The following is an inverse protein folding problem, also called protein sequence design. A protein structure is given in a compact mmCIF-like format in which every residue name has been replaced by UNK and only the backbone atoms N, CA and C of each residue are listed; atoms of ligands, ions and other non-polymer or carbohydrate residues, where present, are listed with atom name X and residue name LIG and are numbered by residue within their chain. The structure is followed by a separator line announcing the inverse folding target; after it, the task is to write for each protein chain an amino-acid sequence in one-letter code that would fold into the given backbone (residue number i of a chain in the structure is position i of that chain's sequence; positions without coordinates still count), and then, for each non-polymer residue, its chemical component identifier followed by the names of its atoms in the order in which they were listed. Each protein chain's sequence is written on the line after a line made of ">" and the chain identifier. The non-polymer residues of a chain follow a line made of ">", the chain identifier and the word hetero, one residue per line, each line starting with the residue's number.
data_IF_400791056316
#
_entry.id   IF_400791056316
#
_cell.length_a   1.000
_cell.length_b   1.000
_cell.length_c   1.000
_cell.angle_alpha   90.00
_cell.angle_beta   90.00
_cell.angle_gamma   90.00
#
_symmetry.space_group_name_H-M   'P 1'
#
loop_
_entity.id
_entity.type
_entity.pdbx_description
1 polymer ?
#
# COMPACT_ATOMS: atom_id res chain seq x y z
N UNK A 1 -34.78 29.67 7.09
CA UNK A 1 -33.94 28.89 6.12
C UNK A 1 -32.63 28.31 6.30
N UNK A 2 -31.66 28.73 7.05
CA UNK A 2 -31.19 27.76 7.41
C UNK A 2 -30.65 26.96 8.74
N UNK A 3 -32.02 27.08 9.35
CA UNK A 3 -32.29 26.29 10.79
C UNK A 3 -32.75 24.78 10.38
N UNK A 4 -33.56 25.02 9.19
CA UNK A 4 -34.13 23.35 8.59
C UNK A 4 -33.47 22.68 7.74
N UNK A 5 -32.07 22.84 7.33
CA UNK A 5 -31.39 21.85 6.74
C UNK A 5 -30.37 21.51 8.06
N UNK A 6 -30.26 21.72 9.24
CA UNK A 6 -29.80 21.39 10.37
C UNK A 6 -30.26 19.91 10.98
N UNK A 7 -31.36 19.82 11.01
CA UNK A 7 -32.23 19.01 11.81
C UNK A 7 -32.87 17.81 10.62
N UNK A 8 -32.07 18.15 9.65
CA UNK A 8 -32.37 16.80 8.26
C UNK A 8 -31.45 16.26 9.02
N UNK A 9 -29.76 16.76 9.11
CA UNK A 9 -29.16 15.74 9.11
C UNK A 9 -28.30 15.08 10.74
N UNK A 10 -29.81 15.81 11.48
CA UNK A 10 -29.63 14.86 12.99
C UNK A 10 -30.56 13.91 13.32
N UNK A 11 -31.36 14.12 11.87
CA UNK A 11 -32.90 12.90 12.30
C UNK A 11 -32.61 11.15 11.56
N UNK A 12 -31.05 11.03 11.18
CA UNK A 12 -31.17 9.62 10.76
C UNK A 12 -29.80 8.62 11.19
N UNK A 13 -30.26 7.71 12.34
CA UNK A 13 -29.60 6.38 12.53
C UNK A 13 -28.52 6.53 13.66
N UNK A 14 -29.24 5.72 14.58
CA UNK A 14 -28.34 5.46 15.81
C UNK A 14 -26.60 5.27 15.49
N UNK A 15 -25.53 5.64 16.17
CA UNK A 15 -23.92 5.96 15.48
C UNK A 15 -23.61 4.69 15.43
N UNK A 16 -23.98 3.52 16.13
CA UNK A 16 -23.18 2.50 15.04
C UNK A 16 -23.61 2.35 13.47
N UNK A 17 -24.89 2.03 13.03
CA UNK A 17 -25.47 2.08 11.36
C UNK A 17 -24.95 2.77 10.85
N UNK A 18 -24.41 4.55 11.05
CA UNK A 18 -23.95 5.17 10.24
C UNK A 18 -22.33 5.09 10.09
N UNK A 19 -21.92 4.88 11.37
CA UNK A 19 -20.66 3.85 10.88
C UNK A 19 -19.86 2.85 10.29
N UNK A 20 -21.01 2.34 10.53
CA UNK A 20 -20.98 0.83 9.34
C UNK A 20 -20.91 1.20 8.14
N UNK A 21 -22.05 1.83 7.71
CA UNK A 21 -22.66 2.86 6.13
C UNK A 21 -21.37 3.65 5.67
N UNK A 22 -20.73 4.39 6.84
CA UNK A 22 -19.69 4.94 6.33
C UNK A 22 -18.23 4.39 6.15
N UNK A 23 -17.76 3.13 6.54
CA UNK A 23 -17.10 2.44 7.01
C UNK A 23 -17.19 1.74 5.75
N UNK A 24 -18.71 1.20 5.11
CA UNK A 24 -18.57 0.70 3.84
C UNK A 24 -18.73 1.56 2.45
N UNK A 25 -18.59 2.85 2.82
CA UNK A 25 -18.16 3.85 1.85
C UNK A 25 -16.85 3.94 1.89
N UNK A 26 -16.01 4.41 2.57
CA UNK A 26 -14.76 4.15 2.82
C UNK A 26 -14.09 3.07 2.51
N UNK A 27 -13.18 2.93 1.14
CA UNK A 27 -11.91 1.74 0.80
C UNK A 27 -10.93 1.99 1.93
N UNK A 28 -10.39 0.64 2.48
CA UNK A 28 -9.77 0.42 3.40
C UNK A 28 -8.01 1.50 2.74
N UNK A 29 -7.27 1.82 3.78
CA UNK A 29 -6.18 3.07 3.24
C UNK A 29 -4.94 1.57 3.10
N UNK A 30 -4.13 2.30 1.97
CA UNK A 30 -3.27 0.61 1.88
C UNK A 30 -1.77 1.35 1.52
N UNK A 31 -1.12 0.47 2.08
CA UNK A 31 0.59 1.21 1.75
C UNK A 31 1.39 -0.54 1.24
N UNK A 32 1.57 -0.30 -0.02
CA UNK A 32 2.78 -1.15 -0.69
C UNK A 32 3.92 -1.15 -0.34
N UNK A 33 4.15 -1.92 0.33
CA UNK A 33 6.15 -1.99 0.84
C UNK A 33 6.71 -3.05 -0.72
N UNK A 34 7.32 -2.51 -1.28
CA UNK A 34 8.64 -3.26 -2.16
C UNK A 34 10.24 -3.19 -1.53
N UNK A 35 10.18 -3.82 -1.12
CA UNK A 35 11.70 -4.17 -0.50
C UNK A 35 12.69 -4.85 -1.80
N UNK A 36 13.81 -3.84 -1.74
CA UNK A 36 14.33 -4.10 -2.76
C UNK A 36 15.95 -4.16 -2.39
N UNK A 37 16.64 -5.12 -3.13
CA UNK A 37 17.73 -5.08 -3.47
C UNK A 37 18.79 -5.77 -4.96
N UNK A 38 19.78 -5.07 -5.52
CA UNK A 38 20.09 -5.28 -6.61
C UNK A 38 19.37 -5.81 -7.48
N UNK A 39 18.17 -4.72 -8.48
CA UNK A 39 17.10 -5.33 -9.12
C UNK A 39 16.76 -3.94 -9.80
N UNK A 40 17.67 -3.33 -10.17
CA UNK A 40 17.78 -1.96 -11.21
C UNK A 40 16.97 -2.05 -12.06
N UNK A 41 17.15 -3.90 -13.00
CA UNK A 41 16.14 -3.72 -14.12
C UNK A 41 14.97 -4.44 -14.31
N UNK A 42 14.45 -4.22 -13.17
CA UNK A 42 13.14 -4.99 -12.79
C UNK A 42 11.82 -3.82 -11.79
N UNK A 43 12.45 -2.84 -11.02
CA UNK A 43 12.37 -2.35 -10.10
C UNK A 43 10.97 -1.31 -11.01
N UNK A 44 11.79 -0.89 -11.89
CA UNK A 44 10.80 0.51 -12.92
C UNK A 44 9.50 -0.51 -13.60
N UNK A 45 9.37 -1.43 -14.18
CA UNK A 45 8.62 -2.30 -14.50
C UNK A 45 7.49 -2.95 -13.27
N UNK A 46 8.03 -2.97 -12.31
CA UNK A 46 7.46 -3.49 -10.87
C UNK A 46 6.53 -2.24 -10.35
N UNK A 47 6.92 -1.32 -9.89
CA UNK A 47 6.45 0.27 -9.79
C UNK A 47 5.61 0.83 -10.80
N UNK A 48 5.77 0.49 -11.83
CA UNK A 48 4.91 1.26 -12.91
C UNK A 48 3.77 0.48 -12.79
N UNK A 49 3.36 -1.22 -12.86
CA UNK A 49 2.52 -1.74 -12.74
C UNK A 49 1.31 -1.67 -11.43
N UNK A 50 2.32 -1.36 -10.77
CA UNK A 50 1.62 -1.45 -9.01
C UNK A 50 0.90 -0.15 -9.48
N UNK A 51 1.31 1.28 -9.76
CA UNK A 51 0.67 2.38 -9.59
C UNK A 51 -0.50 2.35 -10.77
N UNK A 52 -0.19 1.54 -11.87
CA UNK A 52 -1.40 1.65 -12.90
C UNK A 52 -2.42 0.75 -12.31
N UNK A 53 -2.41 -0.28 -11.27
CA UNK A 53 -3.09 -1.46 -10.97
C UNK A 53 -4.14 -0.47 -9.15
N UNK A 54 -2.99 0.75 -8.98
CA UNK A 54 -3.60 1.47 -8.02
C UNK A 54 -4.31 2.53 -8.28
N UNK A 55 -4.31 2.93 -9.31
CA UNK A 55 -4.98 3.87 -9.80
C UNK A 55 -6.43 4.10 -10.02
N UNK A 56 -6.89 2.93 -10.50
CA UNK A 56 -8.37 2.39 -10.12
C UNK A 56 -8.85 2.23 -8.88
N UNK A 57 -8.41 1.99 -7.77
CA UNK A 57 -8.18 2.34 -6.06
C UNK A 57 -8.71 3.24 -5.61
N UNK A 58 -10.12 3.60 -5.28
CA UNK A 58 -10.73 4.06 -4.44
C UNK A 58 -10.35 4.99 -3.21
N UNK A 59 -9.51 4.29 -2.28
CA UNK A 59 -8.83 4.48 -0.73
C UNK A 59 -7.85 4.96 -1.49
N UNK A 60 -7.41 5.62 0.07
CA UNK A 60 -5.72 5.95 0.05
C UNK A 60 -5.01 5.05 -0.11
N UNK A 61 -3.77 5.37 -1.16
CA UNK A 61 -2.66 4.47 -1.74
C UNK A 61 -1.13 5.16 -1.70
N UNK A 62 -0.51 4.34 -0.58
CA UNK A 62 0.87 4.99 -1.28
C UNK A 62 1.90 3.28 -1.75
N UNK A 63 3.11 4.30 -2.13
CA UNK A 63 4.01 2.94 -2.07
C UNK A 63 5.74 3.07 -1.57
N UNK A 64 5.83 2.03 -1.20
CA UNK A 64 7.03 2.72 -0.52
C UNK A 64 8.34 1.29 -0.93
N UNK A 65 9.29 1.85 -1.39
CA UNK A 65 10.18 0.82 -1.95
C UNK A 65 11.08 1.10 -0.81
N UNK A 66 12.04 -0.25 -0.57
CA UNK A 66 13.22 -0.15 0.94
C UNK A 66 14.14 -0.54 0.02
N UNK A 67 15.21 0.05 -0.35
CA UNK A 67 16.32 -0.38 -0.78
C UNK A 67 17.10 -0.73 0.29
N UNK A 68 17.47 -2.05 0.08
CA UNK A 68 18.42 -2.74 1.48
C UNK A 68 19.61 -2.27 1.17
N UNK A 69 20.31 -1.41 0.60
CA UNK A 69 21.84 -1.24 0.23
C UNK A 69 22.53 -1.69 -0.71
N UNK A 70 21.61 -1.94 -1.81
CA UNK A 70 21.50 -2.26 -3.01
C UNK A 70 23.49 -1.16 -3.69
N UNK A 71 23.88 -2.22 -4.24
CA UNK A 71 25.53 -1.95 -4.71
C UNK A 71 25.41 -1.45 -6.31
N UNK A 72 23.98 -1.67 -6.95
CA UNK A 72 23.61 -1.52 -8.59
C UNK A 72 22.61 0.30 -8.30
N UNK A 73 22.05 0.41 -9.39
CA UNK A 73 21.16 1.04 -9.84
C UNK A 73 19.59 1.15 -9.28
N UNK A 74 19.87 0.56 -8.23
CA UNK A 74 18.35 -0.22 -7.85
C UNK A 74 17.52 1.17 -6.90
N UNK A 75 18.25 1.80 -6.18
CA UNK A 75 17.78 3.19 -5.79
C UNK A 75 16.83 4.29 -6.72
N UNK A 76 18.38 4.74 -7.63
CA UNK A 76 18.19 5.56 -8.56
C UNK A 76 16.70 5.15 -9.57
N UNK A 77 17.31 4.02 -9.77
CA UNK A 77 15.57 3.74 -10.71
C UNK A 77 14.21 3.86 -10.26
N UNK A 78 14.74 3.14 -8.80
CA UNK A 78 12.92 3.41 -8.16
C UNK A 78 12.92 4.44 -7.70
N UNK A 79 13.58 5.65 -7.69
CA UNK A 79 13.13 6.98 -7.43
C UNK A 79 13.08 7.65 -8.00
N UNK A 80 13.83 7.44 -9.64
CA UNK A 80 13.01 8.27 -10.67
C UNK A 80 11.66 7.55 -11.40
N UNK A 81 11.88 6.11 -11.18
CA UNK A 81 10.31 5.70 -11.43
C UNK A 81 9.03 6.13 -10.52
N UNK A 82 9.50 6.34 -9.39
CA UNK A 82 8.41 6.97 -8.47
C UNK A 82 8.14 8.12 -8.64
N UNK A 83 9.21 9.02 -9.13
CA UNK A 83 8.79 10.88 -9.55
C UNK A 83 8.09 10.47 -10.94
N UNK A 84 8.08 9.56 -11.90
CA UNK A 84 7.32 9.82 -13.11
C UNK A 84 5.92 9.19 -12.79
N UNK A 85 6.09 8.15 -11.76
CA UNK A 85 4.29 7.21 -11.54
C UNK A 85 3.65 8.49 -11.34
N UNK A 86 4.17 9.29 -9.87
CA UNK A 86 3.66 10.29 -9.34
C UNK A 86 2.72 11.43 -10.41
N UNK A 87 3.98 11.68 -11.12
CA UNK A 87 3.39 12.57 -12.37
C UNK A 87 2.23 12.36 -13.34
N UNK A 88 1.72 10.84 -13.17
CA UNK A 88 0.88 10.02 -14.10
C UNK A 88 -0.20 10.09 -13.15
N UNK A 89 -0.14 9.68 -12.03
CA UNK A 89 -0.97 8.97 -11.02
C UNK A 89 -0.65 9.96 -9.93
N UNK A 90 -1.01 11.54 -9.75
CA UNK A 90 -0.92 12.06 -8.83
C UNK A 90 -1.68 11.80 -7.19
N UNK A 91 -2.59 11.13 -7.25
CA UNK A 91 -3.43 10.44 -6.39
C UNK A 91 -2.48 10.02 -5.49
N UNK A 92 -2.11 8.98 -6.13
CA UNK A 92 -0.69 7.44 -5.18
C UNK A 92 0.39 8.23 -4.62
N UNK A 93 0.63 8.58 -3.62
CA UNK A 93 1.71 8.66 -2.79
C UNK A 93 2.87 7.69 -3.00
N UNK A 94 4.26 8.27 -3.38
CA UNK A 94 5.32 7.35 -3.16
C UNK A 94 6.14 7.85 -2.83
N UNK A 95 7.27 6.93 -1.98
CA UNK A 95 8.68 7.12 -1.76
C UNK A 95 9.68 5.86 -1.48
N UNK A 96 10.79 6.32 -1.57
CA UNK A 96 12.22 5.54 -1.52
C UNK A 96 12.85 5.53 -0.41
N UNK A 97 12.76 4.54 0.37
CA UNK A 97 14.02 4.81 1.72
C UNK A 97 15.51 3.73 1.30
N UNK A 98 16.49 4.22 1.75
CA UNK A 98 17.57 3.27 1.27
C UNK A 98 18.43 3.49 2.55
N UNK A 99 18.63 1.82 3.04
CA UNK A 99 19.57 1.38 4.18
C UNK A 99 21.19 1.28 3.48
N UNK A 100 21.87 2.27 4.36
CA UNK A 100 23.14 2.22 4.14
C UNK A 100 24.09 0.81 3.75
N UNK A 101 23.64 -0.57 4.56
CA UNK A 101 24.04 -1.09 4.38
C UNK A 101 22.80 -2.18 4.18
N UNK A 102 23.09 -3.49 3.57
CA UNK A 102 22.03 -4.60 3.30
C UNK A 102 22.22 -5.68 4.72
N UNK A 103 20.76 -5.08 5.06
CA UNK A 103 20.37 -5.42 6.46
C UNK A 103 18.94 -6.81 6.59
N UNK A 104 19.07 -7.46 4.98
CA UNK A 104 17.91 -8.29 4.80
C UNK A 104 16.75 -7.82 4.60
N UNK A 105 16.01 -9.11 3.97
CA UNK A 105 14.57 -8.61 3.53
C UNK A 105 13.53 -8.13 4.83
N UNK A 106 13.62 -8.89 6.05
CA UNK A 106 13.08 -8.67 7.14
C UNK A 106 13.02 -7.42 7.39
N UNK A 107 14.46 -6.34 7.15
CA UNK A 107 15.03 -4.86 7.73
C UNK A 107 14.10 -4.45 7.03
N UNK A 108 14.28 -4.77 5.81
CA UNK A 108 13.70 -3.67 4.73
C UNK A 108 12.03 -3.49 4.57
N UNK A 109 11.40 -4.84 5.22
CA UNK A 109 10.12 -5.12 5.47
C UNK A 109 9.72 -4.41 6.85
N UNK A 110 10.11 -4.65 7.83
CA UNK A 110 10.26 -3.84 9.27
C UNK A 110 10.31 -2.42 9.12
N UNK A 111 11.17 -1.60 8.37
CA UNK A 111 11.29 -0.05 7.59
C UNK A 111 10.21 0.36 7.10
N UNK A 112 9.95 -0.43 6.06
CA UNK A 112 8.59 0.17 5.14
C UNK A 112 7.49 0.20 5.80
N UNK A 113 6.61 -1.04 6.63
CA UNK A 113 5.77 -0.81 7.53
C UNK A 113 5.86 0.27 8.38
N UNK A 114 7.49 0.15 8.81
CA UNK A 114 7.11 1.82 10.00
C UNK A 114 6.78 2.76 9.63
N UNK A 115 7.17 3.41 8.12
CA UNK A 115 6.78 4.20 7.42
C UNK A 115 5.71 4.39 6.51
N UNK A 116 4.81 2.82 6.95
CA UNK A 116 2.78 2.62 6.34
C UNK A 116 1.97 3.45 6.81
N UNK A 117 1.14 4.29 6.92
CA UNK A 117 0.37 5.04 6.87
C UNK A 117 -0.90 4.02 6.55
N UNK A 118 -1.45 3.20 5.85
CA UNK A 118 -1.99 2.19 5.62
C UNK A 118 -2.69 1.33 6.73
N UNK A 119 -3.98 0.93 6.77
CA UNK A 119 -4.75 -0.08 7.40
C UNK A 119 -3.96 -1.30 7.22
N UNK A 120 -3.63 -1.24 5.61
CA UNK A 120 -3.39 -2.95 5.25
C UNK A 120 -2.13 -3.00 4.44
N UNK A 121 -1.62 -3.53 4.36
CA UNK A 121 -0.09 -3.86 3.79
C UNK A 121 -0.05 -4.64 3.13
N UNK A 122 0.42 -4.46 1.87
CA UNK A 122 0.97 -5.38 0.48
C UNK A 122 2.16 -5.64 0.56
N UNK A 123 2.71 -6.72 0.72
CA UNK A 123 4.26 -7.00 0.24
C UNK A 123 4.55 -7.52 -0.96
N UNK A 124 5.22 -6.72 -1.88
CA UNK A 124 5.25 -7.06 -3.31
C UNK A 124 6.99 -7.10 -3.86
N UNK A 125 7.35 -8.42 -4.28
CA UNK A 125 8.11 -8.59 -4.41
C UNK A 125 9.33 -7.71 -5.78
N UNK A 126 10.05 -6.79 -6.26
CA UNK A 126 10.28 -6.19 -7.54
C UNK A 126 10.84 -6.74 -8.55
N UNK A 127 11.02 -7.98 -8.83
CA UNK A 127 10.40 -8.97 -9.88
C UNK A 127 9.06 -9.09 -10.34
N UNK A 128 8.18 -8.66 -9.42
CA UNK A 128 6.60 -9.08 -10.23
C UNK A 128 6.07 -8.09 -10.64
N UNK A 129 5.55 -7.97 -11.85
CA UNK A 129 4.52 -6.90 -12.67
C UNK A 129 2.72 -7.66 -12.14
N UNK A 130 2.22 -6.34 -11.84
CA UNK A 130 0.80 -6.61 -11.70
C UNK A 130 -0.05 -6.06 -12.79
N UNK A 131 -0.91 -7.06 -12.78
CA UNK A 131 -2.33 -6.72 -13.71
C UNK A 131 -3.12 -5.43 -13.83
N UNK A 132 -3.64 -4.87 -14.50
CA UNK A 132 -4.85 -3.81 -13.79
C UNK A 132 -6.02 -4.45 -13.03
N UNK A 133 -6.07 -3.65 -11.97
CA UNK A 133 -6.94 -4.27 -10.85
C UNK A 133 -6.99 -5.34 -9.82
N UNK A 134 -5.29 -5.62 -9.78
CA UNK A 134 -4.47 -6.45 -8.77
C UNK A 134 -4.71 -5.79 -7.59
N UNK A 135 -4.67 -4.75 -7.22
CA UNK A 135 -5.09 -4.30 -5.64
C UNK A 135 -6.16 -4.14 -5.13
N UNK A 136 -7.41 -3.82 -6.21
CA UNK A 136 -8.57 -4.09 -5.85
C UNK A 136 -8.96 -5.46 -5.21
N UNK A 137 -8.61 -7.00 -6.20
CA UNK A 137 -8.63 -8.10 -5.89
C UNK A 137 -8.20 -8.52 -4.50
N UNK A 138 -6.90 -8.45 -4.29
CA UNK A 138 -6.22 -8.12 -2.85
C UNK A 138 -7.38 -7.94 -1.74
N UNK A 139 -7.34 -6.57 -1.76
CA UNK A 139 -8.32 -5.58 -0.89
C UNK A 139 -8.89 -6.65 -0.82
N UNK A 140 -10.18 -6.87 -1.83
CA UNK A 140 -11.63 -7.69 -1.88
C UNK A 140 -11.16 -9.06 -0.96
N UNK A 141 -10.44 -9.52 -1.47
CA UNK A 141 -9.87 -10.91 -1.04
C UNK A 141 -9.77 -10.80 0.76
N UNK A 142 -8.98 -9.91 1.65
CA UNK A 142 -8.69 -9.63 2.54
C UNK A 142 -10.35 -9.41 3.28
N UNK A 143 -10.89 -8.36 2.71
CA UNK A 143 -11.82 -8.03 3.55
C UNK A 143 -12.87 -9.20 3.42
N UNK A 144 -12.98 -9.86 2.70
CA UNK A 144 -13.77 -11.69 2.18
C UNK A 144 -13.48 -12.11 3.53
N UNK A 145 -12.27 -12.46 3.55
CA UNK A 145 -11.45 -13.67 4.59
C UNK A 145 -10.85 -12.96 6.27
N UNK A 146 -11.49 -12.01 6.18
CA UNK A 146 -10.63 -11.45 7.67
C UNK A 146 -9.10 -12.17 7.96
N UNK A 147 -8.46 -12.48 7.10
CA UNK A 147 -6.69 -12.57 7.74
C UNK A 147 -6.45 -12.58 6.05
N UNK A 148 -4.97 -13.11 6.35
CA UNK A 148 -3.64 -12.05 5.74
C UNK A 148 -4.20 -13.32 4.19
N UNK A 149 -3.51 -12.84 2.85
CA UNK A 149 -3.83 -13.53 1.60
C UNK A 149 -2.51 -13.65 1.30
N UNK A 150 -2.06 -14.77 0.70
CA UNK A 150 -0.77 -14.26 -0.75
C UNK A 150 -1.30 -14.61 -1.80
N UNK A 151 -1.37 -14.34 -2.42
CA UNK A 151 -1.36 -14.84 -4.64
C UNK A 151 -0.06 -14.61 -4.74
N UNK A 152 0.53 -15.43 -5.73
CA UNK A 152 1.44 -15.24 -6.53
C UNK A 152 2.26 -14.17 -6.75
N UNK A 153 1.46 -13.07 -6.59
CA UNK A 153 2.31 -11.98 -7.13
C UNK A 153 2.30 -10.65 -6.01
N UNK A 154 1.80 -11.12 -4.84
CA UNK A 154 1.80 -10.12 -3.83
C UNK A 154 0.99 -11.30 -1.91
N UNK A 155 1.55 -10.53 -1.05
CA UNK A 155 1.13 -10.95 0.00
C UNK A 155 0.02 -9.18 0.94
N UNK A 156 -0.80 -9.85 1.25
CA UNK A 156 -1.61 -8.81 1.94
C UNK A 156 -2.01 -9.47 3.09
N UNK A 157 -1.58 -7.93 4.20
CA UNK A 157 -2.04 -8.38 5.82
C UNK A 157 -2.74 -7.15 6.10
N UNK A 158 -3.59 -6.99 7.41
CA UNK A 158 -3.68 -6.02 8.08
C UNK A 158 -2.37 -5.52 8.81
N UNK A 159 -2.15 -4.65 9.14
CA UNK A 159 -1.32 -3.92 9.35
C UNK A 159 -0.38 -4.00 11.02
N UNK A 160 -2.15 -4.06 11.72
CA UNK A 160 -1.63 -4.40 12.89
C UNK A 160 -1.04 -5.70 13.66
N UNK A 161 -1.90 -6.63 12.43
CA UNK A 161 -1.44 -8.00 12.43
C UNK A 161 -0.08 -8.34 11.89
N UNK A 162 0.49 -8.03 11.11
CA UNK A 162 1.70 -8.10 10.73
C UNK A 162 2.87 -7.53 11.41
N UNK A 163 2.56 -6.51 12.45
CA UNK A 163 3.36 -5.60 13.39
C UNK A 163 3.76 -6.41 14.17
N UNK A 164 2.49 -7.41 14.82
CA UNK A 164 3.15 -8.07 15.77
C UNK A 164 3.37 -9.12 15.89
N UNK A 165 3.47 -9.86 14.38
CA UNK A 165 4.46 -10.80 13.29
C UNK A 165 5.70 -10.64 13.23
N UNK A 166 6.59 -9.81 13.03
CA UNK A 166 7.29 -8.73 12.54
C UNK A 166 8.28 -8.85 13.95
N UNK A 167 7.64 -8.46 14.96
CA UNK A 167 8.55 -7.75 15.88
C UNK A 167 8.43 -9.01 16.97
N UNK A 168 8.02 -10.09 16.86
CA UNK A 168 8.08 -11.52 17.81
C UNK A 168 9.38 -12.09 17.48
N UNK A 169 10.22 -12.22 16.01
CA UNK A 169 11.47 -12.59 15.43
C UNK A 169 12.31 -11.54 15.47
#
# INVERSE_FOLDING_TARGET
>A
MLALFQDALIGLVEGESVQARLKSISKPAVSIIVPAYNCDRQIPKCLTSIFESAAGYMGFCEVIVVDDGSSDHTYEMAWATIKECRRRWPQISGKVVRHTARLGENQALKTGVNKAYGTLIVVVNPQISWKPGTLKDLVEAIEKHGRASSSPFAAIYRADALRRTLWKT
#
